data_IF_406375139260
#
_entry.id   IF_406375139260
#
_cell.length_a   1.000
_cell.length_b   1.000
_cell.length_c   1.000
_cell.angle_alpha   90.00
_cell.angle_beta   90.00
_cell.angle_gamma   90.00
#
_symmetry.space_group_name_H-M   'P 1'
#
loop_
_entity.id
_entity.type
_entity.pdbx_description
1 polymer ?
2 non-polymer ?
3 non-polymer ?
4 non-polymer ?
5 non-polymer ?
6 water ?
#
# COMPACT_ATOMS: atom_id res chain seq x y z
N UNK A 12 5.49 -8.67 30.29
CA UNK A 12 6.90 -8.85 30.52
C UNK A 12 7.62 -7.94 29.55
N UNK A 13 8.83 -7.56 29.91
CA UNK A 13 9.72 -6.77 29.07
C UNK A 13 10.72 -7.73 28.37
N UNK A 14 10.73 -7.75 27.04
CA UNK A 14 11.61 -8.62 26.22
C UNK A 14 12.74 -7.84 25.55
N UNK A 15 13.84 -8.53 25.25
CA UNK A 15 14.90 -7.99 24.38
C UNK A 15 14.89 -8.56 22.93
N UNK A 16 14.36 -9.76 22.82
CA UNK A 16 14.28 -10.53 21.54
C UNK A 16 12.82 -10.93 21.32
N UNK A 17 12.36 -10.90 20.05
CA UNK A 17 11.03 -11.44 19.71
C UNK A 17 11.09 -11.78 18.22
N UNK A 18 10.99 -13.06 17.91
CA UNK A 18 11.18 -13.49 16.52
C UNK A 18 12.55 -13.02 16.04
N UNK A 19 12.61 -12.36 14.88
CA UNK A 19 13.85 -11.78 14.39
C UNK A 19 14.11 -10.30 14.76
N UNK A 20 13.32 -9.74 15.65
CA UNK A 20 13.50 -8.38 16.18
C UNK A 20 14.38 -8.38 17.45
N UNK A 21 15.19 -7.34 17.59
CA UNK A 21 16.15 -7.14 18.72
C UNK A 21 16.05 -5.68 19.19
N UNK A 22 15.86 -5.44 20.49
CA UNK A 22 15.96 -4.07 21.01
C UNK A 22 17.28 -3.42 20.57
N UNK A 23 17.15 -2.10 20.21
CA UNK A 23 18.20 -1.22 19.64
C UNK A 23 18.31 -1.21 18.11
N UNK A 24 17.61 -2.09 17.41
CA UNK A 24 17.65 -2.09 15.96
C UNK A 24 17.01 -0.80 15.42
N UNK A 25 17.45 -0.42 14.23
CA UNK A 25 16.85 0.67 13.47
C UNK A 25 15.61 0.09 12.72
N UNK A 26 14.53 0.84 12.64
CA UNK A 26 13.29 0.32 11.98
C UNK A 26 12.49 1.53 11.49
N UNK A 27 11.41 1.26 10.77
CA UNK A 27 10.45 2.26 10.35
C UNK A 27 9.19 2.11 11.21
N UNK A 28 8.58 3.22 11.65
CA UNK A 28 7.33 3.20 12.34
C UNK A 28 6.25 4.09 11.76
N UNK A 29 4.99 3.71 11.97
CA UNK A 29 3.83 4.50 11.43
C UNK A 29 3.48 5.62 12.41
N UNK A 30 3.58 6.87 11.95
CA UNK A 30 3.14 8.04 12.76
C UNK A 30 1.65 8.24 12.64
N UNK A 31 1.10 9.11 13.51
CA UNK A 31 -0.33 9.40 13.48
C UNK A 31 -0.82 10.13 12.22
N UNK A 32 0.11 10.74 11.50
CA UNK A 32 -0.15 11.29 10.16
C UNK A 32 -0.41 10.21 9.08
N UNK A 33 -0.15 8.95 9.44
CA UNK A 33 -0.24 7.76 8.56
C UNK A 33 0.92 7.63 7.57
N UNK A 34 1.95 8.45 7.68
CA UNK A 34 3.21 8.29 6.97
C UNK A 34 4.24 7.62 7.87
N UNK A 35 5.20 6.96 7.24
CA UNK A 35 6.18 6.13 7.99
C UNK A 35 7.58 6.74 8.03
N UNK A 36 8.26 6.60 9.18
CA UNK A 36 9.48 7.37 9.47
C UNK A 36 10.48 6.53 10.26
N UNK A 37 11.76 6.87 10.10
CA UNK A 37 12.86 6.15 10.75
C UNK A 37 12.95 6.37 12.23
N UNK A 38 13.29 5.30 12.96
CA UNK A 38 13.50 5.38 14.39
C UNK A 38 14.24 4.15 14.91
N UNK A 39 14.27 4.04 16.23
CA UNK A 39 14.99 2.96 16.93
C UNK A 39 13.97 2.21 17.78
N UNK A 40 14.05 0.86 17.78
CA UNK A 40 13.24 0.05 18.65
C UNK A 40 13.85 0.07 20.06
N UNK A 41 13.18 0.71 20.99
CA UNK A 41 13.71 0.86 22.37
C UNK A 41 13.13 -0.09 23.43
N UNK A 42 12.03 -0.80 23.17
CA UNK A 42 11.46 -1.76 24.12
C UNK A 42 10.48 -2.69 23.40
N UNK A 43 10.32 -3.90 23.92
CA UNK A 43 9.32 -4.85 23.45
C UNK A 43 8.52 -5.31 24.69
N UNK A 44 7.20 -5.12 24.70
CA UNK A 44 6.34 -5.41 25.90
C UNK A 44 5.30 -6.47 25.55
N UNK A 45 5.06 -7.46 26.43
CA UNK A 45 3.96 -8.40 26.32
C UNK A 45 2.90 -8.15 27.41
N UNK A 46 1.66 -8.42 27.05
CA UNK A 46 0.54 -8.61 28.00
C UNK A 46 -0.28 -9.81 27.55
N UNK A 47 -0.01 -10.95 28.17
CA UNK A 47 -0.63 -12.20 27.80
C UNK A 47 -0.29 -12.53 26.36
N UNK A 48 -1.31 -12.63 25.49
CA UNK A 48 -1.04 -12.99 24.10
C UNK A 48 -0.61 -11.79 23.25
N UNK A 49 -0.70 -10.57 23.76
CA UNK A 49 -0.40 -9.38 22.95
C UNK A 49 1.04 -8.89 23.02
N UNK A 50 1.45 -8.19 21.96
CA UNK A 50 2.81 -7.61 21.87
C UNK A 50 2.76 -6.16 21.44
N UNK A 51 3.58 -5.30 22.06
CA UNK A 51 3.74 -3.91 21.63
C UNK A 51 5.21 -3.58 21.53
N UNK A 52 5.53 -2.59 20.69
CA UNK A 52 6.88 -2.22 20.28
C UNK A 52 7.07 -0.70 20.45
N UNK A 53 7.96 -0.29 21.35
CA UNK A 53 8.18 1.14 21.65
C UNK A 53 9.25 1.69 20.72
N UNK A 54 8.93 2.72 19.93
CA UNK A 54 9.83 3.30 18.96
C UNK A 54 10.11 4.78 19.31
N UNK A 55 11.37 5.13 19.33
CA UNK A 55 11.81 6.53 19.41
C UNK A 55 12.14 7.01 18.00
N UNK A 56 11.35 7.98 17.49
CA UNK A 56 11.60 8.48 16.14
C UNK A 56 12.81 9.43 16.11
N UNK A 57 13.50 9.51 14.97
CA UNK A 57 14.68 10.40 14.82
C UNK A 57 14.38 11.88 15.03
N UNK A 58 13.33 12.35 14.39
CA UNK A 58 12.95 13.77 14.38
C UNK A 58 11.59 13.90 15.07
N UNK A 59 11.49 13.34 16.27
CA UNK A 59 10.22 13.21 16.97
C UNK A 59 10.31 12.62 18.38
N UNK A 60 9.13 12.35 18.91
CA UNK A 60 8.98 11.67 20.16
C UNK A 60 8.94 10.18 19.93
N UNK A 61 8.03 9.54 20.68
CA UNK A 61 7.94 8.12 20.91
C UNK A 61 6.51 7.65 20.69
N UNK A 62 6.34 6.44 20.18
CA UNK A 62 5.07 5.78 20.14
C UNK A 62 5.21 4.35 20.61
N UNK A 63 4.15 3.83 21.19
CA UNK A 63 3.97 2.42 21.53
C UNK A 63 3.05 1.81 20.43
N UNK A 64 3.63 0.93 19.58
CA UNK A 64 2.99 0.46 18.32
C UNK A 64 2.70 -1.05 18.30
N UNK A 65 1.61 -1.47 17.63
CA UNK A 65 1.36 -2.89 17.33
C UNK A 65 2.40 -3.34 16.26
N UNK A 66 2.61 -4.63 16.11
CA UNK A 66 3.67 -5.17 15.20
C UNK A 66 3.38 -4.97 13.71
N UNK A 67 2.09 -4.72 13.41
CA UNK A 67 1.67 -4.39 12.01
C UNK A 67 1.90 -2.91 11.69
N UNK A 68 2.34 -2.13 12.66
CA UNK A 68 2.65 -0.71 12.46
C UNK A 68 4.18 -0.35 12.60
N UNK A 69 5.04 -1.36 12.42
CA UNK A 69 6.50 -1.24 12.27
C UNK A 69 6.91 -2.03 11.00
N UNK A 70 7.99 -1.58 10.36
CA UNK A 70 8.53 -2.21 9.15
C UNK A 70 10.04 -2.25 9.20
N UNK A 71 10.63 -3.23 8.52
CA UNK A 71 12.08 -3.32 8.48
C UNK A 71 12.67 -2.23 7.59
N UNK A 72 13.87 -1.75 7.92
CA UNK A 72 14.50 -0.69 7.08
C UNK A 72 15.46 -1.33 6.07
N UNK A 73 14.97 -2.31 5.31
CA UNK A 73 15.67 -2.90 4.21
C UNK A 73 14.68 -3.34 3.13
N UNK A 74 15.17 -3.64 1.92
CA UNK A 74 14.24 -4.00 0.84
C UNK A 74 13.95 -5.50 0.89
N UNK A 75 12.66 -5.92 0.77
CA UNK A 75 12.35 -7.35 0.87
C UNK A 75 12.99 -8.14 -0.29
N UNK A 76 13.61 -9.28 -0.01
CA UNK A 76 14.00 -10.21 -1.12
C UNK A 76 12.79 -10.66 -1.98
N UNK A 77 12.92 -10.80 -3.30
CA UNK A 77 11.74 -11.06 -4.15
C UNK A 77 11.01 -12.39 -3.85
N UNK A 78 11.76 -13.37 -3.39
CA UNK A 78 11.18 -14.67 -3.07
C UNK A 78 10.35 -14.60 -1.81
N UNK A 79 10.37 -13.45 -1.10
CA UNK A 79 9.58 -13.28 0.14
C UNK A 79 8.29 -12.53 -0.09
N UNK A 80 8.02 -12.02 -1.30
CA UNK A 80 6.88 -11.21 -1.53
C UNK A 80 5.88 -11.95 -2.37
N UNK A 81 4.61 -11.93 -1.92
CA UNK A 81 3.50 -12.60 -2.58
C UNK A 81 2.41 -11.57 -2.92
N UNK A 82 1.50 -11.90 -3.84
CA UNK A 82 0.22 -11.18 -3.90
C UNK A 82 -0.43 -11.24 -2.53
N UNK A 83 -0.78 -10.07 -1.96
CA UNK A 83 -1.27 -9.98 -0.59
C UNK A 83 -0.26 -9.57 0.48
N UNK A 84 1.03 -9.55 0.17
CA UNK A 84 2.03 -9.12 1.16
C UNK A 84 1.79 -7.65 1.60
N UNK A 85 2.00 -7.42 2.89
CA UNK A 85 1.80 -6.11 3.51
C UNK A 85 3.12 -5.34 3.52
N UNK A 86 3.14 -4.17 2.86
CA UNK A 86 4.41 -3.41 2.61
C UNK A 86 4.20 -1.91 2.90
N UNK A 87 5.34 -1.22 3.08
CA UNK A 87 5.43 0.26 3.00
C UNK A 87 6.14 0.54 1.68
N UNK A 88 5.65 1.52 0.91
CA UNK A 88 6.18 1.86 -0.41
C UNK A 88 6.26 3.40 -0.61
N UNK A 89 7.14 3.79 -1.50
CA UNK A 89 7.23 5.18 -1.98
C UNK A 89 5.95 5.62 -2.66
N UNK A 90 5.35 6.71 -2.15
CA UNK A 90 4.03 7.26 -2.55
C UNK A 90 4.23 8.72 -3.02
N UNK A 91 3.79 9.00 -4.24
CA UNK A 91 3.95 10.37 -4.81
C UNK A 91 2.72 11.26 -4.52
N UNK A 92 2.97 12.40 -3.89
CA UNK A 92 1.92 13.37 -3.53
C UNK A 92 2.36 14.72 -4.15
N UNK A 93 1.85 15.03 -5.35
CA UNK A 93 2.32 16.22 -6.09
C UNK A 93 3.83 16.11 -6.33
N UNK A 94 4.58 17.12 -5.91
CA UNK A 94 6.05 17.06 -5.99
C UNK A 94 6.76 16.54 -4.75
N UNK A 95 6.00 16.12 -3.73
CA UNK A 95 6.59 15.47 -2.52
C UNK A 95 6.51 13.94 -2.61
N UNK A 96 7.38 13.29 -1.84
CA UNK A 96 7.34 11.79 -1.74
C UNK A 96 7.27 11.34 -0.24
N UNK A 97 6.41 10.36 0.09
CA UNK A 97 6.29 9.83 1.45
C UNK A 97 6.43 8.30 1.38
N UNK A 98 6.50 7.70 2.57
CA UNK A 98 6.40 6.24 2.73
C UNK A 98 4.99 5.93 3.31
N UNK A 99 4.22 5.13 2.59
CA UNK A 99 2.85 4.86 2.89
C UNK A 99 2.52 3.35 2.77
N UNK A 100 1.60 2.87 3.59
CA UNK A 100 1.27 1.43 3.61
C UNK A 100 0.39 0.97 2.44
N UNK A 101 0.56 -0.30 2.03
CA UNK A 101 -0.22 -0.88 0.94
C UNK A 101 -0.12 -2.42 0.93
N UNK A 102 -0.68 -3.00 -0.14
CA UNK A 102 -0.71 -4.46 -0.40
C UNK A 102 -0.11 -4.73 -1.77
N UNK A 103 0.77 -5.72 -1.91
CA UNK A 103 1.28 -6.13 -3.24
C UNK A 103 0.16 -6.80 -4.08
N UNK A 104 -0.11 -6.21 -5.23
CA UNK A 104 -1.12 -6.71 -6.17
C UNK A 104 -0.53 -7.50 -7.34
N UNK A 105 0.74 -7.27 -7.67
CA UNK A 105 1.43 -8.01 -8.74
C UNK A 105 2.88 -8.03 -8.42
N UNK A 106 3.53 -9.18 -8.77
CA UNK A 106 5.00 -9.32 -8.63
C UNK A 106 5.59 -9.15 -10.07
N UNK A 107 6.94 -8.98 -10.16
CA UNK A 107 7.59 -8.69 -11.47
C UNK A 107 7.35 -9.72 -12.55
N UNK A 108 6.98 -9.29 -13.75
CA UNK A 108 6.79 -10.20 -14.89
C UNK A 108 6.97 -9.48 -16.23
N UNK A 109 6.89 -10.21 -17.35
CA UNK A 109 7.18 -9.58 -18.65
C UNK A 109 6.18 -8.48 -19.00
N UNK A 110 4.89 -8.74 -18.78
CA UNK A 110 3.84 -7.79 -19.11
C UNK A 110 3.88 -6.50 -18.29
N UNK A 111 4.42 -6.54 -17.06
CA UNK A 111 4.59 -5.31 -16.24
C UNK A 111 6.00 -4.69 -16.21
N UNK A 112 6.88 -5.17 -17.11
CA UNK A 112 8.28 -4.71 -17.16
C UNK A 112 9.00 -4.84 -15.84
N UNK A 113 8.77 -5.97 -15.19
CA UNK A 113 9.52 -6.35 -14.01
C UNK A 113 9.44 -5.41 -12.83
N UNK A 114 8.16 -4.99 -12.56
CA UNK A 114 7.84 -4.09 -11.47
C UNK A 114 6.81 -4.75 -10.50
N UNK A 115 6.67 -4.12 -9.33
CA UNK A 115 5.62 -4.48 -8.35
C UNK A 115 4.41 -3.49 -8.45
N UNK A 116 3.19 -4.05 -8.56
CA UNK A 116 1.97 -3.21 -8.47
C UNK A 116 1.56 -3.11 -7.02
N UNK A 117 1.36 -1.90 -6.52
CA UNK A 117 0.97 -1.64 -5.12
C UNK A 117 -0.46 -1.03 -5.07
N UNK A 118 -1.32 -1.57 -4.20
CA UNK A 118 -2.62 -0.98 -3.84
C UNK A 118 -2.44 -0.32 -2.45
N UNK A 119 -2.41 1.03 -2.42
CA UNK A 119 -2.23 1.77 -1.15
C UNK A 119 -3.51 1.82 -0.32
N UNK A 120 -3.34 1.99 1.00
CA UNK A 120 -4.50 1.94 1.94
C UNK A 120 -5.60 2.96 1.66
N UNK A 121 -5.25 4.07 0.99
CA UNK A 121 -6.22 5.14 0.66
C UNK A 121 -6.92 4.98 -0.69
N UNK A 122 -6.64 3.89 -1.40
CA UNK A 122 -7.24 3.64 -2.70
C UNK A 122 -6.44 3.96 -3.96
N UNK A 123 -5.27 4.58 -3.85
CA UNK A 123 -4.41 4.84 -5.02
C UNK A 123 -3.63 3.55 -5.38
N UNK A 124 -3.13 3.51 -6.60
CA UNK A 124 -2.36 2.38 -7.15
C UNK A 124 -1.16 2.90 -7.95
N UNK A 125 -0.03 2.21 -7.86
CA UNK A 125 1.21 2.61 -8.55
C UNK A 125 2.11 1.40 -8.81
N UNK A 126 2.91 1.44 -9.87
CA UNK A 126 4.04 0.53 -10.02
C UNK A 126 5.30 1.12 -9.35
N UNK A 127 6.06 0.26 -8.66
CA UNK A 127 7.31 0.65 -7.96
C UNK A 127 8.37 -0.45 -8.19
N UNK A 128 9.65 -0.11 -7.94
CA UNK A 128 10.72 -1.04 -8.01
C UNK A 128 10.98 -1.70 -6.64
N UNK A 129 11.77 -2.79 -6.60
CA UNK A 129 12.20 -3.43 -5.32
C UNK A 129 12.82 -2.47 -4.34
N UNK A 130 13.56 -1.49 -4.85
CA UNK A 130 14.25 -0.51 -4.02
C UNK A 130 13.35 0.56 -3.39
N UNK A 131 12.06 0.52 -3.72
CA UNK A 131 11.05 1.43 -3.21
C UNK A 131 10.09 0.77 -2.19
N UNK A 132 10.39 -0.46 -1.75
CA UNK A 132 9.54 -1.24 -0.85
C UNK A 132 10.24 -1.66 0.42
N UNK A 133 9.45 -1.78 1.49
CA UNK A 133 9.90 -2.24 2.80
C UNK A 133 8.83 -3.17 3.37
N UNK A 134 9.23 -4.32 4.00
CA UNK A 134 8.24 -5.25 4.56
C UNK A 134 7.77 -4.91 5.96
N UNK A 135 6.46 -4.95 6.19
CA UNK A 135 5.89 -4.80 7.56
C UNK A 135 6.31 -6.02 8.39
N UNK A 136 6.68 -5.75 9.66
CA UNK A 136 7.31 -6.77 10.50
C UNK A 136 6.36 -7.90 10.91
N UNK A 137 5.18 -7.56 11.40
CA UNK A 137 4.22 -8.55 11.93
C UNK A 137 2.83 -8.35 11.30
N UNK A 138 2.69 -8.73 10.02
CA UNK A 138 1.39 -8.52 9.32
C UNK A 138 0.29 -9.40 9.96
N UNK A 139 -0.95 -8.95 9.82
CA UNK A 139 -2.08 -9.79 10.23
C UNK A 139 -2.25 -11.00 9.34
N UNK A 140 -2.88 -12.08 9.91
CA UNK A 140 -3.17 -13.33 9.13
C UNK A 140 -3.92 -13.06 7.82
N UNK A 141 -4.97 -12.27 7.90
CA UNK A 141 -5.64 -11.65 6.72
C UNK A 141 -5.07 -10.24 6.58
N UNK A 142 -4.10 -10.10 5.67
CA UNK A 142 -3.24 -8.90 5.67
C UNK A 142 -3.99 -7.58 5.48
N UNK A 143 -5.14 -7.64 4.79
CA UNK A 143 -5.99 -6.46 4.50
C UNK A 143 -6.79 -5.98 5.70
N UNK A 144 -6.84 -6.76 6.78
CA UNK A 144 -7.82 -6.42 7.86
C UNK A 144 -7.47 -5.19 8.68
N UNK A 145 -6.25 -4.63 8.52
CA UNK A 145 -5.90 -3.36 9.18
C UNK A 145 -5.99 -2.15 8.22
N UNK A 146 -6.64 -2.31 7.07
CA UNK A 146 -7.01 -1.20 6.16
C UNK A 146 -8.27 -0.52 6.75
N UNK A 147 -8.11 0.76 7.12
CA UNK A 147 -9.20 1.50 7.82
C UNK A 147 -10.42 1.81 6.93
N UNK A 148 -10.20 2.19 5.69
CA UNK A 148 -11.29 2.48 4.75
C UNK A 148 -12.02 1.20 4.30
N UNK A 149 -13.31 1.13 4.55
CA UNK A 149 -14.06 -0.09 4.41
C UNK A 149 -14.18 -0.51 2.92
N UNK A 150 -14.42 0.47 2.05
CA UNK A 150 -14.58 0.13 0.64
C UNK A 150 -13.26 -0.36 0.03
N UNK A 151 -12.15 0.26 0.45
CA UNK A 151 -10.84 -0.20 0.01
C UNK A 151 -10.52 -1.60 0.58
N UNK A 152 -10.79 -1.79 1.88
CA UNK A 152 -10.58 -3.10 2.50
C UNK A 152 -11.31 -4.26 1.82
N UNK A 153 -12.61 -4.06 1.58
CA UNK A 153 -13.40 -5.12 0.95
C UNK A 153 -12.97 -5.40 -0.54
N UNK A 154 -12.63 -4.33 -1.27
CA UNK A 154 -12.14 -4.53 -2.65
C UNK A 154 -10.84 -5.36 -2.67
N UNK A 155 -9.90 -4.97 -1.78
CA UNK A 155 -8.60 -5.68 -1.74
C UNK A 155 -8.77 -7.14 -1.25
N UNK A 156 -9.60 -7.39 -0.25
CA UNK A 156 -9.87 -8.76 0.15
C UNK A 156 -10.38 -9.60 -1.05
N UNK A 157 -11.36 -9.08 -1.78
CA UNK A 157 -11.89 -9.81 -2.99
C UNK A 157 -10.79 -10.05 -4.04
N UNK A 158 -10.00 -9.00 -4.34
CA UNK A 158 -8.93 -9.15 -5.27
C UNK A 158 -7.89 -10.25 -4.89
N UNK A 159 -7.41 -10.18 -3.64
CA UNK A 159 -6.31 -11.06 -3.19
C UNK A 159 -6.79 -12.52 -3.14
N UNK A 160 -8.01 -12.71 -2.67
CA UNK A 160 -8.56 -14.08 -2.54
C UNK A 160 -8.97 -14.68 -3.89
N UNK A 161 -9.43 -13.86 -4.87
CA UNK A 161 -9.78 -14.37 -6.21
C UNK A 161 -8.62 -14.59 -7.14
N UNK A 162 -7.48 -13.91 -6.87
CA UNK A 162 -6.28 -13.95 -7.70
C UNK A 162 -5.94 -15.44 -7.98
N UNK A 163 -5.63 -15.82 -9.23
CA UNK A 163 -5.31 -15.03 -10.43
C UNK A 163 -6.52 -14.68 -11.34
N UNK A 164 -7.73 -14.92 -10.90
CA UNK A 164 -8.95 -14.50 -11.64
C UNK A 164 -9.13 -13.00 -11.42
N UNK A 165 -8.86 -12.20 -12.46
CA UNK A 165 -8.82 -10.73 -12.35
C UNK A 165 -9.55 -10.06 -13.49
N UNK A 166 -10.86 -9.83 -13.33
CA UNK A 166 -11.59 -9.11 -14.39
C UNK A 166 -11.00 -7.72 -14.56
N UNK A 167 -10.79 -7.29 -15.81
CA UNK A 167 -10.29 -5.95 -16.14
C UNK A 167 -10.95 -5.48 -17.41
N UNK A 168 -11.03 -4.17 -17.58
CA UNK A 168 -11.52 -3.61 -18.87
C UNK A 168 -10.33 -3.34 -19.81
N UNK A 169 -10.49 -3.72 -21.09
CA UNK A 169 -9.51 -3.49 -22.13
C UNK A 169 -9.80 -2.07 -22.67
N UNK A 170 -8.82 -1.17 -22.55
CA UNK A 170 -8.95 0.23 -22.91
C UNK A 170 -7.83 0.65 -23.88
N UNK A 171 -8.16 1.61 -24.75
CA UNK A 171 -7.17 2.18 -25.69
C UNK A 171 -7.14 3.69 -25.58
N UNK A 172 -5.96 4.30 -25.83
CA UNK A 172 -5.86 5.76 -25.82
C UNK A 172 -6.90 6.40 -26.76
N UNK A 173 -7.55 7.43 -26.23
CA UNK A 173 -8.56 8.22 -26.94
C UNK A 173 -9.98 7.80 -26.63
N UNK A 174 -10.17 6.65 -26.01
CA UNK A 174 -11.50 6.15 -25.66
C UNK A 174 -12.17 6.99 -24.59
N UNK A 175 -13.47 7.29 -24.83
CA UNK A 175 -14.27 8.12 -23.90
C UNK A 175 -15.05 7.18 -23.00
N UNK A 176 -14.98 7.44 -21.70
CA UNK A 176 -15.65 6.64 -20.66
C UNK A 176 -16.09 7.52 -19.49
N UNK A 177 -16.96 7.00 -18.61
CA UNK A 177 -17.28 7.67 -17.37
C UNK A 177 -16.43 7.08 -16.22
N UNK A 178 -15.90 7.97 -15.38
CA UNK A 178 -15.07 7.64 -14.22
C UNK A 178 -15.61 8.29 -12.93
N UNK A 179 -15.69 7.51 -11.85
CA UNK A 179 -16.15 8.01 -10.55
C UNK A 179 -15.19 8.93 -9.86
N UNK A 180 -15.74 9.93 -9.21
CA UNK A 180 -15.00 10.75 -8.25
C UNK A 180 -16.03 11.39 -7.29
N UNK A 181 -15.75 11.19 -6.00
CA UNK A 181 -16.61 11.72 -4.91
C UNK A 181 -18.08 11.45 -5.13
N UNK A 182 -18.38 10.22 -5.45
CA UNK A 182 -19.77 9.75 -5.47
C UNK A 182 -20.59 9.87 -6.75
N UNK A 183 -20.05 10.53 -7.78
CA UNK A 183 -20.78 10.73 -9.06
C UNK A 183 -19.89 10.36 -10.25
N UNK A 184 -20.51 10.25 -11.42
CA UNK A 184 -19.82 9.86 -12.67
C UNK A 184 -19.42 11.13 -13.47
N UNK A 185 -18.19 11.14 -14.00
CA UNK A 185 -17.60 12.28 -14.71
C UNK A 185 -17.20 11.88 -16.09
N UNK A 186 -17.42 12.76 -17.07
CA UNK A 186 -16.90 12.54 -18.43
C UNK A 186 -15.37 12.54 -18.45
N UNK A 187 -14.77 11.51 -19.08
CA UNK A 187 -13.31 11.30 -19.04
C UNK A 187 -12.80 10.63 -20.28
N UNK A 188 -11.47 10.63 -20.45
CA UNK A 188 -10.83 10.06 -21.63
C UNK A 188 -9.59 9.26 -21.21
N UNK A 189 -9.36 8.12 -21.88
CA UNK A 189 -8.13 7.33 -21.67
C UNK A 189 -6.96 8.02 -22.35
N UNK A 190 -5.92 8.41 -21.58
CA UNK A 190 -4.75 9.06 -22.16
C UNK A 190 -3.62 8.11 -22.49
N UNK A 191 -3.43 7.07 -21.67
CA UNK A 191 -2.30 6.11 -21.76
C UNK A 191 -2.63 4.85 -20.97
N UNK A 192 -2.06 3.71 -21.36
CA UNK A 192 -2.18 2.45 -20.62
C UNK A 192 -0.74 1.99 -20.30
N UNK A 193 -0.51 1.54 -19.05
CA UNK A 193 0.80 1.01 -18.60
C UNK A 193 0.46 -0.29 -17.79
N UNK A 194 0.64 -1.46 -18.42
CA UNK A 194 0.27 -2.73 -17.79
C UNK A 194 -1.16 -2.76 -17.29
N UNK A 195 -1.35 -2.98 -16.01
CA UNK A 195 -2.69 -3.08 -15.38
C UNK A 195 -3.26 -1.71 -14.92
N UNK A 196 -2.59 -0.62 -15.26
CA UNK A 196 -3.05 0.78 -14.90
C UNK A 196 -3.42 1.57 -16.15
N UNK A 197 -4.37 2.48 -15.98
CA UNK A 197 -4.77 3.43 -17.06
C UNK A 197 -4.67 4.87 -16.52
N UNK A 198 -4.17 5.82 -17.34
CA UNK A 198 -4.14 7.21 -16.97
C UNK A 198 -5.38 7.87 -17.55
N UNK A 199 -6.28 8.32 -16.67
CA UNK A 199 -7.56 8.92 -17.08
C UNK A 199 -7.51 10.45 -16.93
N UNK A 200 -7.90 11.16 -17.99
CA UNK A 200 -8.12 12.60 -17.96
C UNK A 200 -9.58 12.91 -17.66
N UNK A 201 -9.79 13.63 -16.56
CA UNK A 201 -11.15 14.14 -16.20
C UNK A 201 -11.32 15.39 -17.03
N UNK A 202 -12.33 15.38 -17.93
CA UNK A 202 -12.42 16.40 -18.99
C UNK A 202 -12.76 17.82 -18.47
N UNK A 203 -13.70 17.93 -17.52
CA UNK A 203 -13.99 19.26 -16.90
C UNK A 203 -12.79 19.83 -16.14
N UNK A 204 -12.18 19.07 -15.25
CA UNK A 204 -11.08 19.52 -14.35
C UNK A 204 -9.72 19.65 -15.11
N UNK A 205 -9.60 18.94 -16.24
CA UNK A 205 -8.35 18.91 -17.05
C UNK A 205 -7.12 18.45 -16.25
N UNK A 206 -7.32 17.48 -15.36
CA UNK A 206 -6.22 16.82 -14.63
C UNK A 206 -6.43 15.30 -14.65
N UNK A 207 -5.35 14.57 -14.41
CA UNK A 207 -5.33 13.10 -14.60
C UNK A 207 -5.09 12.32 -13.33
N UNK A 208 -5.45 11.04 -13.38
CA UNK A 208 -5.21 10.08 -12.30
C UNK A 208 -4.87 8.70 -12.88
N UNK A 209 -3.89 7.98 -12.33
CA UNK A 209 -3.65 6.59 -12.68
C UNK A 209 -4.61 5.71 -11.86
N UNK A 210 -5.34 4.84 -12.54
CA UNK A 210 -6.37 3.99 -11.95
C UNK A 210 -6.18 2.53 -12.37
N UNK A 211 -6.40 1.57 -11.46
CA UNK A 211 -6.32 0.13 -11.79
C UNK A 211 -7.43 -0.26 -12.80
N UNK A 212 -7.08 -1.03 -13.84
CA UNK A 212 -8.08 -1.38 -14.91
C UNK A 212 -9.20 -2.35 -14.49
N UNK A 213 -9.10 -2.93 -13.28
CA UNK A 213 -10.20 -3.70 -12.65
C UNK A 213 -11.00 -2.89 -11.64
N UNK A 214 -10.73 -1.59 -11.47
CA UNK A 214 -11.45 -0.74 -10.50
C UNK A 214 -12.90 -0.50 -10.89
N UNK A 215 -13.78 -0.65 -9.90
CA UNK A 215 -15.19 -0.27 -10.07
C UNK A 215 -15.43 1.24 -10.18
N UNK A 216 -14.41 2.08 -10.06
CA UNK A 216 -14.50 3.53 -10.42
C UNK A 216 -14.57 3.72 -11.96
N UNK A 217 -14.21 2.71 -12.77
CA UNK A 217 -14.35 2.76 -14.22
C UNK A 217 -15.74 2.22 -14.55
N UNK A 218 -16.54 3.05 -15.22
CA UNK A 218 -17.98 2.63 -15.41
C UNK A 218 -18.15 1.25 -16.08
N UNK A 219 -17.29 0.88 -17.06
CA UNK A 219 -17.48 -0.49 -17.60
C UNK A 219 -17.28 -1.64 -16.58
N UNK A 220 -16.47 -1.43 -15.54
CA UNK A 220 -16.31 -2.43 -14.45
C UNK A 220 -17.44 -2.36 -13.40
N UNK A 221 -17.92 -1.16 -13.11
CA UNK A 221 -19.08 -0.98 -12.26
C UNK A 221 -20.28 -1.76 -12.80
N UNK A 222 -20.39 -1.85 -14.12
CA UNK A 222 -21.57 -2.48 -14.75
C UNK A 222 -21.53 -4.01 -14.92
N UNK A 223 -20.34 -4.62 -14.98
CA UNK A 223 -20.23 -6.06 -15.22
#
# INVERSE_FOLDING_TARGET
MHHHHHHSSGRENLYFQGDLIVSMRILGKKRTKTWHKGTLIAIQTVGPGKKYKVKFDNKGKSLLSGNHIAYDYHPPADKLYVGSRVVAKYKDGNQVWLYAGIVAETPNVKNKLRFLIFFDDGYASYVTQSELYPICRPLKKTWEDIEDISCRDFIEEYVTAYPNRPMVLLKSGQLIKTEWEGTWWKSRVEEVDGSLVRILFLDDKRCEWIYRGSTRLEPMFSMKT
#
